data_IF_500336694899
#
_entry.id   IF_500336694899
#
_cell.length_a   1.000
_cell.length_b   1.000
_cell.length_c   1.000
_cell.angle_alpha   90.00
_cell.angle_beta   90.00
_cell.angle_gamma   90.00
#
_symmetry.space_group_name_H-M   'P 1'
#
loop_
_entity.id
_entity.type
_entity.pdbx_description
1 polymer ?
#
# COMPACT_ATOMS: atom_id res chain seq x y z
N UNK A 1 6.17 22.19 13.14
CA UNK A 1 5.77 21.42 12.14
C UNK A 1 5.71 19.79 11.86
N UNK A 2 4.26 19.65 11.61
CA UNK A 2 3.84 18.07 11.16
C UNK A 2 4.88 17.56 9.60
N UNK A 3 5.48 16.59 10.22
CA UNK A 3 5.90 15.83 9.06
C UNK A 3 5.43 15.03 8.09
N UNK A 4 5.35 15.39 6.84
CA UNK A 4 5.24 14.91 5.50
C UNK A 4 5.75 13.80 5.12
N UNK A 5 4.60 12.69 4.60
CA UNK A 5 5.56 11.62 4.08
C UNK A 5 6.13 11.32 2.74
N UNK A 6 6.75 12.86 2.28
CA UNK A 6 8.21 12.70 1.89
C UNK A 6 9.54 13.30 2.43
N UNK A 7 9.45 13.61 3.10
CA UNK A 7 9.90 13.96 4.37
C UNK A 7 10.46 12.41 5.05
N UNK A 8 9.86 11.73 5.31
CA UNK A 8 9.77 10.69 6.07
C UNK A 8 10.27 9.21 4.76
N UNK A 9 9.70 9.80 3.50
CA UNK A 9 10.63 8.77 2.56
C UNK A 9 11.99 8.56 2.36
N UNK A 10 12.58 10.14 2.61
CA UNK A 10 13.75 9.71 2.73
C UNK A 10 14.65 9.43 3.37
N UNK A 11 14.17 9.79 4.80
CA UNK A 11 14.98 9.41 6.04
C UNK A 11 14.56 7.61 6.10
N UNK A 12 13.39 6.88 5.38
CA UNK A 12 13.17 5.21 5.28
C UNK A 12 14.03 5.00 4.11
N UNK A 13 14.34 5.32 3.00
CA UNK A 13 14.80 5.66 1.93
C UNK A 13 16.43 5.01 2.56
N UNK A 14 16.69 6.38 3.25
CA UNK A 14 18.52 6.19 3.79
C UNK A 14 18.54 5.03 4.84
N UNK A 15 17.51 4.78 5.89
CA UNK A 15 17.73 3.20 6.49
C UNK A 15 17.55 2.22 5.83
N UNK A 16 17.22 2.10 4.82
CA UNK A 16 17.15 0.60 4.07
C UNK A 16 18.40 0.66 3.33
N UNK A 17 18.97 1.65 3.38
CA UNK A 17 20.08 1.39 2.37
C UNK A 17 21.38 1.11 3.17
N UNK A 18 21.60 1.41 4.49
CA UNK A 18 22.62 1.45 5.59
C UNK A 18 22.42 -0.59 6.06
N UNK A 19 20.81 -0.59 5.93
CA UNK A 19 20.44 -2.05 5.84
C UNK A 19 20.85 -2.73 4.48
N UNK A 20 21.23 -2.45 3.70
CA UNK A 20 21.60 -3.18 2.82
C UNK A 20 20.63 -3.85 1.75
N UNK A 21 19.60 -3.28 2.15
CA UNK A 21 18.24 -3.62 0.99
C UNK A 21 18.30 -3.25 -0.27
N UNK A 22 18.16 -4.02 -1.18
CA UNK A 22 18.37 -4.53 -2.85
C UNK A 22 17.66 -3.15 -3.32
N UNK A 23 18.17 -2.46 -4.36
CA UNK A 23 18.02 -1.17 -5.20
C UNK A 23 16.25 -1.12 -5.22
N UNK A 24 15.47 -2.64 -5.46
CA UNK A 24 14.43 -2.58 -6.21
C UNK A 24 13.70 -2.78 -4.71
N UNK A 25 13.33 -2.78 -3.94
CA UNK A 25 13.24 -2.80 -2.51
C UNK A 25 12.52 -1.66 -1.97
N UNK A 26 13.85 -0.70 -2.31
CA UNK A 26 13.91 1.16 -1.67
C UNK A 26 12.69 1.76 -2.76
N UNK A 27 12.78 1.07 -4.12
CA UNK A 27 11.79 1.80 -5.26
C UNK A 27 10.71 1.29 -4.81
N UNK A 28 10.12 0.08 -4.86
CA UNK A 28 8.95 -0.46 -4.65
C UNK A 28 8.08 0.02 -3.50
N UNK A 29 9.07 0.43 -1.85
CA UNK A 29 8.80 0.59 -0.86
C UNK A 29 8.52 2.46 -0.98
N UNK A 30 9.28 3.17 -1.65
CA UNK A 30 9.20 4.65 -2.09
C UNK A 30 7.70 5.00 -2.73
N UNK A 31 7.73 4.03 -3.56
CA UNK A 31 6.21 3.98 -4.71
C UNK A 31 4.81 3.56 -3.94
N UNK A 32 5.07 2.64 -2.41
CA UNK A 32 3.87 2.44 -1.92
C UNK A 32 3.52 3.79 -1.11
N UNK A 33 4.65 4.37 -0.81
CA UNK A 33 4.43 5.73 0.21
C UNK A 33 3.63 6.85 -0.91
N UNK A 34 4.38 6.65 -2.23
CA UNK A 34 4.04 8.21 -3.07
C UNK A 34 2.43 7.60 -3.43
N UNK A 35 1.88 6.31 -3.48
CA UNK A 35 0.87 5.91 -4.40
C UNK A 35 -0.66 6.18 -2.60
N UNK A 36 0.30 6.11 -1.63
CA UNK A 36 -0.87 6.55 -0.18
C UNK A 36 -0.73 8.30 -0.19
N UNK A 37 -0.15 8.45 -0.38
CA UNK A 37 0.49 9.98 -0.25
C UNK A 37 -0.98 10.97 -1.43
N UNK A 38 -0.87 10.31 -2.44
CA UNK A 38 -1.83 10.75 -3.26
C UNK A 38 -3.13 10.44 -3.39
N UNK A 39 -3.07 9.03 -2.72
CA UNK A 39 -4.61 8.64 -2.64
C UNK A 39 -5.59 9.52 -1.75
N UNK A 40 -4.60 10.04 -0.31
CA UNK A 40 -5.03 11.18 0.67
C UNK A 40 -5.31 11.94 -0.09
N UNK A 41 -4.33 13.02 -0.91
CA UNK A 41 -4.60 14.27 -1.95
C UNK A 41 -5.80 14.51 -2.52
N UNK A 42 -6.07 13.55 -3.19
CA UNK A 42 -7.18 13.01 -4.10
C UNK A 42 -8.43 13.35 -3.27
N UNK A 43 -8.48 13.13 -2.06
CA UNK A 43 -9.39 13.18 -0.89
C UNK A 43 -9.24 14.08 -0.22
N UNK A 44 -8.34 15.43 -0.25
CA UNK A 44 -9.21 16.61 0.39
C UNK A 44 -8.09 16.66 1.85
N UNK A 45 -6.89 15.03 2.28
CA UNK A 45 -6.78 14.69 2.91
C UNK A 45 -5.15 15.56 3.27
N UNK A 46 -4.35 15.88 4.07
CA UNK A 46 -3.12 16.00 4.37
C UNK A 46 -2.41 14.81 4.31
N UNK A 47 -1.14 14.83 3.08
CA UNK A 47 -0.28 14.02 2.78
C UNK A 47 0.95 13.59 3.92
N UNK A 48 0.33 14.37 5.77
CA UNK A 48 1.43 13.62 6.51
C UNK A 48 0.77 12.88 7.91
N UNK A 49 1.37 12.98 8.64
CA UNK A 49 1.36 12.09 10.19
C UNK A 49 -0.01 11.93 10.41
N UNK A 50 -0.67 12.51 10.36
CA UNK A 50 -1.71 13.39 10.96
C UNK A 50 -3.12 12.13 10.01
N UNK A 51 -3.11 12.09 8.95
CA UNK A 51 -3.58 10.99 8.05
C UNK A 51 -3.34 9.75 7.82
N UNK A 52 -2.60 9.40 8.89
CA UNK A 52 -2.32 7.98 9.33
C UNK A 52 -3.02 7.08 9.88
N UNK A 53 -3.68 7.19 9.66
CA UNK A 53 -4.79 6.56 10.42
C UNK A 53 -5.39 5.47 9.83
N UNK A 54 -5.97 4.71 11.12
CA UNK A 54 -6.60 2.50 10.99
C UNK A 54 -7.51 2.82 9.53
N UNK A 55 -8.22 4.18 9.23
CA UNK A 55 -9.18 4.31 8.76
C UNK A 55 -9.15 4.37 7.37
N UNK A 56 -8.08 5.43 7.48
CA UNK A 56 -7.60 5.69 6.01
C UNK A 56 -6.50 4.70 5.16
N UNK A 57 -5.94 4.21 6.06
CA UNK A 57 -4.79 2.86 5.77
C UNK A 57 -5.87 1.89 5.31
N UNK A 58 -7.23 1.53 5.46
CA UNK A 58 -7.93 0.46 5.60
C UNK A 58 -8.52 1.07 4.25
N UNK A 59 -9.38 1.98 4.19
CA UNK A 59 -9.65 2.43 2.76
C UNK A 59 -8.72 2.76 1.62
N UNK A 60 -7.52 2.98 2.00
CA UNK A 60 -6.55 2.93 0.59
C UNK A 60 -6.04 1.73 0.52
N UNK A 61 -6.60 0.28 1.08
CA UNK A 61 -6.41 -1.19 0.82
C UNK A 61 -7.70 -1.59 -0.09
N UNK A 62 -8.79 -0.82 0.48
CA UNK A 62 -10.15 -1.46 -0.29
C UNK A 62 -9.78 -0.73 -1.92
N UNK A 63 -9.50 0.45 -1.96
CA UNK A 63 -9.27 1.32 -2.94
C UNK A 63 -7.95 0.28 -3.94
N UNK A 64 -6.75 -0.40 -3.39
CA UNK A 64 -6.45 -0.69 -4.37
C UNK A 64 -7.14 -2.42 -4.80
N UNK A 65 -7.92 -3.12 -3.69
CA UNK A 65 -8.29 -3.92 -4.14
C UNK A 65 -9.80 -3.84 -5.06
N UNK A 66 -10.14 -3.03 -5.23
CA UNK A 66 -11.56 -2.47 -6.45
C UNK A 66 -10.40 -2.00 -7.54
N UNK A 67 -8.95 -2.05 -7.78
CA UNK A 67 -8.59 -1.73 -9.07
C UNK A 67 -8.02 -3.14 -9.49
N UNK A 68 -7.95 -4.28 -8.12
CA UNK A 68 -7.37 -5.44 -8.78
C UNK A 68 -6.07 -5.47 -8.60
N UNK A 69 -5.18 -4.54 -7.49
CA UNK A 69 -4.31 -4.21 -7.58
C UNK A 69 -3.69 -5.03 -6.26
N UNK A 70 -4.54 -5.49 -5.50
CA UNK A 70 -4.19 -6.53 -4.30
C UNK A 70 -5.29 -7.59 -4.05
N UNK A 71 -5.09 -8.16 -5.26
CA UNK A 71 -5.90 -9.80 -4.72
C UNK A 71 -5.00 -10.63 -4.70
N UNK A 72 -4.96 -10.85 -3.74
CA UNK A 72 -4.49 -12.47 -3.25
C UNK A 72 -5.19 -13.74 -4.62
N UNK A 73 -4.28 -13.92 -5.54
CA UNK A 73 -4.76 -14.81 -6.42
C UNK A 73 -4.76 -16.30 -5.95
N UNK A 74 -5.24 -16.83 -5.22
CA UNK A 74 -5.84 -18.61 -4.97
C UNK A 74 -7.18 -18.97 -5.06
N UNK A 75 -8.46 -18.76 -5.78
CA UNK A 75 -9.04 -19.64 -6.22
C UNK A 75 -8.10 -21.19 -5.66
N UNK A 76 -9.31 -21.66 -4.66
CA UNK A 76 -8.82 -23.42 -4.54
C UNK A 76 -9.47 -24.29 -5.74
N UNK A 77 -8.98 -25.35 -6.59
CA UNK A 77 -9.41 -25.65 -7.61
C UNK A 77 -10.70 -26.33 -7.30
N UNK A 78 -11.16 -26.45 -6.41
CA UNK A 78 -11.99 -27.85 -5.32
C UNK A 78 -13.09 -27.05 -5.00
N UNK A 79 -13.38 -25.93 -5.28
CA UNK A 79 -15.02 -24.88 -5.23
C UNK A 79 -15.47 -25.42 -6.02
N UNK A 80 -15.37 -25.76 -7.33
CA UNK A 80 -16.03 -26.33 -8.50
C UNK A 80 -16.53 -27.22 -8.80
N UNK A 81 -16.13 -28.65 -8.29
CA UNK A 81 -16.68 -30.27 -8.27
C UNK A 81 -17.68 -30.08 -7.26
N UNK A 82 -18.30 -29.30 -6.22
CA UNK A 82 -19.29 -29.66 -5.25
C UNK A 82 -20.91 -29.47 -5.99
N UNK A 83 -20.49 -29.29 -6.79
CA UNK A 83 -21.92 -28.81 -7.33
C UNK A 83 -22.08 -29.54 -8.66
N UNK A 84 -21.79 -30.43 -8.90
CA UNK A 84 -22.16 -31.64 -9.88
C UNK A 84 -22.20 -32.54 -9.36
N UNK A 85 -23.25 -32.59 -9.12
CA UNK A 85 -23.94 -34.58 -8.59
C UNK A 85 -25.51 -34.78 -8.77
N UNK A 86 -26.10 -35.20 -9.48
CA UNK A 86 -27.73 -35.21 -10.02
C UNK A 86 -28.67 -35.83 -8.99
#
# INVERSE_FOLDING_TARGET
MQEDFSSLRTSFNRSLRVEGKAARTLVLYGQSIDYFSQWLVDRGLPADLSSLTRDNVLGWLDALRARGLNRRHHPHPLARSALAHP
#
